data_IF_098796370053
#
_entry.id   IF_098796370053
#
_cell.length_a   1.000
_cell.length_b   1.000
_cell.length_c   1.000
_cell.angle_alpha   90.00
_cell.angle_beta   90.00
_cell.angle_gamma   90.00
#
_symmetry.space_group_name_H-M   'P 1'
#
loop_
_entity.id
_entity.type
_entity.pdbx_description
1 polymer ?
#
# COMPACT_ATOMS: atom_id res chain seq x y z
N UNK A 1 -22.80 34.18 -14.56
CA UNK A 1 -22.73 35.08 -13.21
C UNK A 1 -21.62 34.65 -12.45
N UNK A 2 -20.54 35.22 -12.30
CA UNK A 2 -19.24 34.57 -11.79
C UNK A 2 -18.09 35.77 -12.08
N UNK A 3 -18.45 36.80 -11.67
CA UNK A 3 -17.78 38.34 -11.52
C UNK A 3 -17.88 39.14 -9.45
N UNK A 4 -18.71 38.39 -9.01
CA UNK A 4 -18.74 38.97 -7.43
C UNK A 4 -18.17 37.79 -6.76
N UNK A 5 -17.22 37.55 -6.47
CA UNK A 5 -17.05 36.76 -4.93
C UNK A 5 -15.67 37.42 -4.15
N UNK A 6 -15.99 37.78 -3.12
CA UNK A 6 -14.60 38.43 -2.27
C UNK A 6 -13.51 37.24 -1.93
N UNK A 7 -12.65 37.75 -1.17
CA UNK A 7 -11.67 36.80 -0.63
C UNK A 7 -11.41 35.52 -0.56
N UNK A 8 -10.45 34.58 -1.44
CA UNK A 8 -10.09 33.46 -0.98
C UNK A 8 -10.85 32.13 -0.53
N UNK A 9 -11.17 33.14 0.87
CA UNK A 9 -11.88 32.09 1.85
C UNK A 9 -13.20 32.17 1.22
N UNK A 10 -14.00 33.07 0.99
CA UNK A 10 -15.22 32.82 0.34
C UNK A 10 -15.48 31.89 -0.61
N UNK A 11 -14.36 31.52 -1.17
CA UNK A 11 -14.59 30.75 -2.32
C UNK A 11 -14.23 29.54 -2.17
N UNK A 12 -13.16 28.92 -1.46
CA UNK A 12 -12.98 28.22 -0.46
C UNK A 12 -13.99 27.29 -0.24
N UNK A 13 -15.10 28.41 0.69
CA UNK A 13 -16.21 27.59 1.11
C UNK A 13 -17.55 27.19 0.54
N UNK A 14 -17.75 28.10 -0.55
CA UNK A 14 -18.50 28.05 -1.71
C UNK A 14 -17.97 26.72 -2.31
N UNK A 15 -16.68 26.43 -2.53
CA UNK A 15 -16.30 24.87 -3.24
C UNK A 15 -16.71 24.18 -1.97
N UNK A 16 -16.30 23.95 -1.33
CA UNK A 16 -16.47 23.14 0.20
C UNK A 16 -18.03 22.87 0.29
N UNK A 17 -19.01 23.69 0.23
CA UNK A 17 -20.19 23.88 0.47
C UNK A 17 -20.66 23.04 -0.91
N UNK A 18 -20.16 22.88 -2.09
CA UNK A 18 -21.11 22.38 -3.55
C UNK A 18 -20.44 20.91 -3.74
N UNK A 19 -19.50 20.67 -2.95
CA UNK A 19 -18.62 19.10 -2.74
C UNK A 19 -19.45 18.02 -1.60
N UNK A 20 -20.35 18.83 -1.03
CA UNK A 20 -21.33 18.03 0.30
C UNK A 20 -20.19 17.66 1.14
N UNK A 21 -19.29 17.65 0.95
CA UNK A 21 -18.09 17.14 1.99
C UNK A 21 -18.09 17.81 3.49
N UNK A 22 -18.71 17.46 4.60
CA UNK A 22 -18.21 17.44 5.77
C UNK A 22 -17.10 18.15 6.13
N UNK A 23 -16.59 18.58 6.97
CA UNK A 23 -15.06 18.48 7.77
C UNK A 23 -15.00 17.22 8.48
N UNK A 24 -14.50 16.47 8.39
CA UNK A 24 -13.86 15.37 8.90
C UNK A 24 -12.26 15.49 9.25
N UNK A 25 -12.65 16.09 10.48
CA UNK A 25 -11.17 15.90 11.14
C UNK A 25 -10.11 14.77 11.24
N UNK A 26 -9.36 14.93 10.24
CA UNK A 26 -7.99 14.60 10.23
C UNK A 26 -7.52 14.17 11.19
N UNK A 27 -8.05 13.54 12.00
CA UNK A 27 -7.70 12.58 13.41
C UNK A 27 -7.93 10.70 12.72
N UNK A 28 -6.91 10.67 11.75
CA UNK A 28 -6.36 9.41 11.80
C UNK A 28 -6.65 8.22 13.12
N UNK A 29 -7.92 8.09 13.05
CA UNK A 29 -7.98 7.35 14.52
C UNK A 29 -6.33 6.30 14.63
N UNK A 30 -5.62 6.17 15.40
CA UNK A 30 -5.25 4.73 15.63
C UNK A 30 -5.79 3.41 15.04
N UNK A 31 -5.37 2.83 13.98
CA UNK A 31 -6.30 1.75 13.92
C UNK A 31 -6.23 0.64 14.90
N UNK A 32 -8.02 0.82 15.35
CA UNK A 32 -8.45 0.95 16.18
C UNK A 32 -7.84 -0.72 17.06
N UNK A 33 -7.04 -0.24 18.22
CA UNK A 33 -6.38 -1.36 19.17
C UNK A 33 -7.45 -2.14 19.52
N UNK A 34 -7.44 -3.55 19.03
CA UNK A 34 -7.72 -4.58 20.05
C UNK A 34 -7.68 -4.07 21.53
N UNK A 35 -8.32 -4.04 22.18
CA UNK A 35 -7.99 -4.11 24.19
C UNK A 35 -7.05 -5.03 24.80
N UNK A 36 -6.04 -4.34 24.89
CA UNK A 36 -4.88 -4.66 25.20
C UNK A 36 -5.10 -5.51 26.49
N UNK A 37 -4.95 -6.87 26.36
CA UNK A 37 -5.20 -7.62 27.35
C UNK A 37 -6.15 -9.06 27.23
N UNK A 38 -6.54 -8.97 26.10
CA UNK A 38 -7.08 -10.23 25.54
C UNK A 38 -6.83 -10.85 24.19
N UNK A 39 -5.52 -12.08 24.51
CA UNK A 39 -4.87 -12.68 23.16
C UNK A 39 -6.54 -13.64 22.94
N UNK A 40 -7.73 -13.01 22.04
CA UNK A 40 -8.76 -13.87 21.61
C UNK A 40 -7.96 -14.59 20.73
N UNK A 41 -7.56 -15.88 20.89
CA UNK A 41 -6.95 -17.06 20.47
C UNK A 41 -8.48 -17.85 20.32
N UNK A 42 -9.28 -17.61 19.03
CA UNK A 42 -10.09 -18.66 18.14
C UNK A 42 -9.60 -18.32 16.46
N UNK A 43 -9.29 -18.71 15.40
CA UNK A 43 -9.34 -20.60 15.23
C UNK A 43 -8.14 -20.85 14.69
N UNK A 44 -6.94 -21.50 15.00
CA UNK A 44 -6.18 -22.50 14.33
C UNK A 44 -4.63 -21.99 14.32
N UNK A 45 -4.68 -20.76 15.06
CA UNK A 45 -3.12 -19.88 15.11
C UNK A 45 -2.44 -19.80 16.15
N UNK A 46 -1.52 -20.65 16.20
CA UNK A 46 -0.53 -20.62 17.76
C UNK A 46 0.52 -19.67 18.11
N UNK A 47 0.93 -18.97 16.94
CA UNK A 47 1.82 -17.72 17.23
C UNK A 47 0.97 -16.44 17.80
N UNK A 48 2.17 -16.07 19.19
CA UNK A 48 1.36 -15.12 20.17
C UNK A 48 2.10 -14.02 20.40
N UNK A 49 3.30 -14.26 19.03
CA UNK A 49 3.99 -12.56 18.98
C UNK A 49 4.87 -12.54 17.41
N UNK A 50 4.67 -11.52 16.85
CA UNK A 50 5.35 -11.39 15.61
C UNK A 50 6.69 -11.03 15.87
N UNK A 51 7.35 -10.52 17.02
CA UNK A 51 8.93 -10.46 17.46
C UNK A 51 9.20 -8.53 16.70
N UNK A 52 8.00 -8.18 16.12
CA UNK A 52 8.13 -6.84 15.56
C UNK A 52 7.25 -5.79 16.75
N UNK A 53 7.75 -4.73 16.77
CA UNK A 53 6.97 -3.82 17.40
C UNK A 53 5.99 -3.46 17.07
N UNK A 54 4.77 -2.99 17.27
CA UNK A 54 3.67 -2.83 16.41
C UNK A 54 2.79 -3.22 15.56
N UNK A 55 3.58 -4.44 15.57
CA UNK A 55 3.23 -5.59 14.37
C UNK A 55 2.22 -6.91 14.93
N UNK A 56 0.61 -6.67 15.23
CA UNK A 56 -0.11 -7.78 15.91
C UNK A 56 -0.57 -8.58 14.93
N UNK A 57 -0.19 -10.45 15.38
CA UNK A 57 -0.54 -11.17 14.92
C UNK A 57 -2.02 -11.39 14.38
N UNK A 58 -2.04 -11.64 13.14
CA UNK A 58 -3.15 -11.67 12.34
C UNK A 58 -4.44 -12.82 12.33
N UNK A 59 -5.19 -12.86 12.13
CA UNK A 59 -6.26 -14.12 12.59
C UNK A 59 -6.58 -14.82 11.54
N UNK A 60 -6.83 -14.36 10.29
CA UNK A 60 -7.06 -14.75 9.09
C UNK A 60 -6.84 -13.91 8.15
N UNK A 61 -5.03 -14.22 8.00
CA UNK A 61 -3.95 -13.39 7.08
C UNK A 61 -4.34 -13.82 5.83
N UNK A 62 -5.05 -14.81 5.00
CA UNK A 62 -5.33 -15.34 3.75
C UNK A 62 -6.68 -14.63 3.07
N UNK A 63 -7.61 -14.31 3.88
CA UNK A 63 -8.54 -14.03 3.60
C UNK A 63 -8.64 -12.60 3.44
N UNK A 64 -8.02 -11.99 4.87
CA UNK A 64 -7.68 -10.23 4.48
C UNK A 64 -7.05 -9.84 3.22
N UNK A 65 -5.64 -11.07 3.05
CA UNK A 65 -4.79 -10.84 1.79
C UNK A 65 -5.62 -11.14 0.33
N UNK A 66 -6.31 -11.92 0.20
CA UNK A 66 -7.21 -11.85 -0.64
C UNK A 66 -8.45 -11.19 -1.05
N UNK A 67 -8.89 -10.59 -0.18
CA UNK A 67 -9.75 -9.34 -0.44
C UNK A 67 -8.98 -8.18 -0.76
N UNK A 68 -8.09 -7.64 0.02
CA UNK A 68 -6.79 -6.56 -0.37
C UNK A 68 -6.56 -6.86 -1.72
N UNK A 69 -5.97 -7.85 -2.05
CA UNK A 69 -5.81 -7.81 -3.63
C UNK A 69 -6.46 -7.86 -4.75
N UNK A 70 -7.38 -8.32 -4.81
CA UNK A 70 -9.11 -8.01 -5.29
C UNK A 70 -9.33 -6.83 -5.46
N UNK A 71 -9.46 -6.37 -4.32
CA UNK A 71 -10.18 -4.65 -4.55
C UNK A 71 -8.86 -3.81 -4.97
N UNK A 72 -7.57 -3.79 -5.10
CA UNK A 72 -6.23 -3.59 -5.85
C UNK A 72 -6.92 -3.82 -7.48
N UNK A 73 -6.53 -5.03 -7.21
CA UNK A 73 -7.17 -5.20 -9.00
C UNK A 73 -8.18 -4.48 -9.40
N UNK A 74 -9.42 -4.76 -8.89
CA UNK A 74 -10.91 -3.40 -8.53
C UNK A 74 -10.32 -1.80 -9.05
N UNK A 75 -9.26 -1.62 -8.44
CA UNK A 75 -8.97 0.15 -8.08
C UNK A 75 -7.90 0.04 -9.25
N UNK A 76 -7.09 -0.66 -9.40
CA UNK A 76 -6.15 -0.42 -10.73
C UNK A 76 -7.22 -0.32 -12.51
N UNK A 77 -8.09 -1.03 -12.30
CA UNK A 77 -9.12 -0.66 -13.56
C UNK A 77 -9.36 1.12 -13.97
N UNK A 78 -9.32 1.57 -12.99
CA UNK A 78 -9.18 3.20 -13.26
C UNK A 78 -7.77 3.63 -13.67
N UNK A 79 -6.72 2.92 -13.86
CA UNK A 79 -5.42 3.81 -14.19
C UNK A 79 -5.66 3.04 -16.02
N UNK A 80 -4.75 3.53 -16.60
CA UNK A 80 -4.86 3.01 -17.95
C UNK A 80 -3.70 1.96 -18.53
N UNK A 81 -4.00 1.04 -19.08
CA UNK A 81 -3.34 -0.54 -19.15
C UNK A 81 -2.37 0.01 -19.63
N UNK A 82 -1.83 1.02 -20.56
CA UNK A 82 -0.78 1.37 -21.34
C UNK A 82 0.81 1.91 -20.01
N UNK A 83 -0.08 2.04 -18.48
CA UNK A 83 0.50 2.95 -17.64
C UNK A 83 1.81 1.11 -17.07
N UNK A 84 3.18 1.45 -17.09
CA UNK A 84 3.95 0.90 -16.62
C UNK A 84 3.31 0.38 -15.49
N UNK A 85 3.31 1.47 -14.20
CA UNK A 85 3.10 0.92 -12.80
C UNK A 85 1.49 0.11 -13.02
N UNK A 86 0.57 0.30 -13.66
CA UNK A 86 -0.84 -0.31 -13.74
C UNK A 86 0.30 -2.01 -14.21
N UNK A 87 0.81 -2.19 -14.76
CA UNK A 87 1.43 -3.94 -15.13
C UNK A 87 2.28 -4.27 -14.38
N UNK A 88 2.98 -3.70 -13.42
CA UNK A 88 4.11 -3.82 -12.58
C UNK A 88 3.26 -4.66 -11.58
N UNK A 89 2.25 -3.68 -10.77
CA UNK A 89 1.73 -3.68 -9.95
C UNK A 89 0.30 -4.82 -10.03
N UNK A 90 -0.01 -4.68 -11.79
CA UNK A 90 -1.12 -6.03 -12.05
C UNK A 90 -0.22 -7.52 -12.04
N UNK A 91 0.67 -7.45 -12.36
CA UNK A 91 1.03 -8.67 -12.69
C UNK A 91 1.84 -9.11 -11.47
N UNK A 92 2.71 -8.95 -10.43
CA UNK A 92 2.62 -8.80 -8.87
C UNK A 92 1.63 -9.47 -8.14
N UNK A 93 0.70 -8.32 -7.99
CA UNK A 93 -0.83 -8.98 -7.54
C UNK A 93 -1.33 -9.64 -7.83
N UNK A 94 -1.62 -10.02 -8.91
CA UNK A 94 -2.26 -11.47 -9.77
C UNK A 94 -0.94 -13.00 -9.57
N UNK A 95 0.07 -12.53 -9.25
CA UNK A 95 0.83 -13.68 -8.76
C UNK A 95 0.78 -13.95 -7.20
N UNK A 96 0.56 -13.13 -6.52
CA UNK A 96 0.72 -13.26 -5.30
C UNK A 96 -1.12 -14.00 -4.78
N UNK A 97 -2.19 -12.78 -5.55
CA UNK A 97 -3.04 -13.34 -5.57
C UNK A 97 -3.16 -15.46 -5.68
N UNK A 98 -3.02 -15.77 -6.87
CA UNK A 98 -2.73 -16.83 -6.88
C UNK A 98 -2.01 -18.01 -6.22
N UNK A 99 -1.09 -17.46 -5.87
CA UNK A 99 -0.11 -18.10 -4.66
C UNK A 99 -1.35 -18.19 -3.46
N UNK A 100 -2.39 -16.95 -2.98
CA UNK A 100 -2.96 -17.06 -1.87
C UNK A 100 -3.85 -18.25 -1.94
N UNK A 101 -4.95 -17.71 -3.39
CA UNK A 101 -5.94 -18.94 -3.56
C UNK A 101 -5.34 -20.42 -3.23
N UNK A 102 -4.09 -20.71 -3.32
CA UNK A 102 -3.52 -22.37 -3.26
C UNK A 102 -3.90 -22.47 -2.08
N UNK A 103 -3.49 -22.00 -0.87
CA UNK A 103 -3.27 -21.63 0.61
C UNK A 103 -5.04 -21.75 1.13
N UNK A 104 -5.65 -20.79 0.05
CA UNK A 104 -6.97 -20.89 0.75
C UNK A 104 -8.09 -21.99 0.12
N UNK A 105 -7.77 -22.27 -0.59
CA UNK A 105 -8.38 -23.97 -0.76
C UNK A 105 -8.04 -24.98 -0.01
N UNK A 106 -6.70 -25.08 0.49
CA UNK A 106 -6.39 -25.89 1.36
C UNK A 106 -6.43 -26.41 2.27
N UNK A 107 -7.26 -25.27 2.68
CA UNK A 107 -8.27 -24.83 4.46
C UNK A 107 -9.32 -26.36 4.44
N UNK A 108 -8.64 -27.07 5.85
CA UNK A 108 -9.63 -28.25 5.75
C UNK A 108 -10.47 -27.86 7.04
N UNK A 109 -11.79 -28.14 7.15
CA UNK A 109 -12.69 -27.33 8.42
C UNK A 109 -12.03 -28.12 9.71
N UNK A 110 -11.74 -27.43 10.79
CA UNK A 110 -11.77 -28.84 12.21
C UNK A 110 -9.37 -28.45 11.95
N UNK A 111 -9.39 -28.27 10.73
CA UNK A 111 -7.66 -27.96 11.08
C UNK A 111 -7.01 -27.66 12.14
N UNK A 112 -6.23 -28.76 12.52
CA UNK A 112 -5.07 -28.97 13.90
C UNK A 112 -4.08 -27.44 13.87
N UNK A 113 -4.30 -26.53 14.98
CA UNK A 113 -3.19 -25.33 15.18
C UNK A 113 -1.75 -25.42 14.63
N UNK A 114 -1.37 -26.36 14.61
CA UNK A 114 0.06 -27.06 13.88
C UNK A 114 -0.23 -26.47 12.67
N UNK A 115 -0.72 -27.71 11.32
CA UNK A 115 -1.22 -27.36 10.50
C UNK A 115 -1.22 -26.21 10.31
N UNK A 116 -2.05 -25.38 10.41
CA UNK A 116 -2.50 -23.49 10.05
C UNK A 116 -1.23 -23.40 10.23
N UNK A 117 -0.24 -23.29 11.05
CA UNK A 117 1.29 -22.62 11.32
C UNK A 117 2.19 -23.44 10.26
N UNK A 118 1.95 -24.34 9.72
CA UNK A 118 2.99 -24.99 8.98
C UNK A 118 2.29 -24.59 7.58
N UNK A 119 0.72 -24.27 6.96
CA UNK A 119 0.42 -23.66 6.13
C UNK A 119 1.10 -21.89 5.88
N UNK A 120 0.68 -21.44 6.74
CA UNK A 120 1.02 -20.06 6.77
C UNK A 120 2.87 -20.10 6.53
N UNK A 121 3.46 -20.70 7.25
CA UNK A 121 4.83 -21.13 6.48
C UNK A 121 5.39 -21.18 5.50
N UNK A 122 4.60 -22.27 4.78
CA UNK A 122 4.83 -22.54 3.58
C UNK A 122 4.01 -21.46 2.23
N UNK A 123 2.89 -20.83 2.26
CA UNK A 123 2.77 -19.44 2.09
C UNK A 123 3.94 -17.91 2.10
N UNK A 124 4.44 -18.09 3.74
CA UNK A 124 5.43 -17.80 3.29
C UNK A 124 6.43 -17.53 2.23
N UNK A 125 7.29 -19.09 2.26
CA UNK A 125 8.37 -19.66 1.42
C UNK A 125 7.08 -18.93 -0.44
N UNK A 126 6.67 -19.37 -0.50
CA UNK A 126 6.13 -19.31 -1.53
C UNK A 126 5.75 -17.84 -2.02
N UNK A 127 5.28 -17.07 -1.28
CA UNK A 127 5.38 -15.59 -1.52
C UNK A 127 6.69 -14.81 -0.98
N UNK A 128 7.99 -15.47 -0.94
CA UNK A 128 9.00 -14.89 -0.39
C UNK A 128 8.85 -13.66 0.62
N UNK A 129 8.53 -13.94 1.66
CA UNK A 129 7.96 -13.13 2.71
C UNK A 129 8.35 -13.63 3.85
N UNK A 130 9.40 -12.59 4.57
CA UNK A 130 9.80 -12.90 5.87
C UNK A 130 8.38 -13.66 7.09
N UNK A 131 7.20 -12.89 6.70
CA UNK A 131 6.09 -13.32 7.62
C UNK A 131 4.74 -12.24 7.17
N UNK A 132 4.05 -13.05 6.80
CA UNK A 132 2.36 -12.53 6.03
C UNK A 132 1.89 -11.68 7.04
N UNK A 133 2.01 -11.26 8.21
CA UNK A 133 1.52 -9.62 8.68
C UNK A 133 2.46 -8.53 8.23
N UNK A 134 3.39 -8.89 7.69
CA UNK A 134 3.60 -7.81 6.59
C UNK A 134 3.49 -7.81 5.19
N UNK A 135 3.25 -8.80 4.74
CA UNK A 135 2.92 -8.85 3.58
C UNK A 135 0.96 -8.05 3.64
N UNK A 136 0.52 -8.37 4.86
CA UNK A 136 -1.16 -7.83 4.66
C UNK A 136 -0.67 -6.20 4.66
N UNK A 137 0.21 -5.34 5.89
CA UNK A 137 0.56 -4.41 5.69
C UNK A 137 0.71 -3.42 4.35
N UNK A 138 2.06 -4.64 3.77
CA UNK A 138 2.75 -4.26 1.86
C UNK A 138 1.21 -4.50 0.79
N UNK A 139 0.05 -5.02 1.10
CA UNK A 139 -1.09 -5.14 0.52
C UNK A 139 -1.39 -3.65 0.36
N UNK A 140 -2.07 -3.40 1.63
CA UNK A 140 -2.57 -2.29 2.55
C UNK A 140 -1.91 -1.15 1.86
N UNK A 141 -0.84 -0.95 2.13
CA UNK A 141 -0.28 0.34 1.68
C UNK A 141 -0.34 0.65 -0.01
N UNK A 142 -0.34 -0.52 -0.83
CA UNK A 142 0.40 -0.54 -2.17
C UNK A 142 -1.11 -0.35 -2.37
N UNK A 143 -2.69 -1.03 -2.06
CA UNK A 143 -3.69 -0.20 -1.98
C UNK A 143 -4.00 0.99 -2.39
N UNK A 144 -3.48 1.43 -1.17
CA UNK A 144 -3.49 3.37 -1.04
C UNK A 144 -2.69 3.86 -1.63
N UNK A 145 -2.14 3.63 -2.15
CA UNK A 145 -1.25 3.89 -3.17
C UNK A 145 -1.39 4.42 -4.25
N UNK A 146 -2.56 2.98 -5.69
CA UNK A 146 -3.41 2.96 -5.97
C UNK A 146 -4.06 3.83 -6.26
N UNK A 147 -4.68 4.00 -4.85
CA UNK A 147 -5.69 5.10 -4.50
C UNK A 147 -5.31 6.94 -4.96
N UNK A 148 -4.33 7.11 -4.62
CA UNK A 148 -3.33 8.39 -4.41
C UNK A 148 -2.89 8.38 -5.82
N UNK A 149 -2.57 7.56 -6.90
CA UNK A 149 -2.18 6.91 -7.83
C UNK A 149 -3.20 8.20 -8.93
N UNK A 150 -4.50 7.46 -8.90
CA UNK A 150 -5.64 7.58 -9.23
C UNK A 150 -5.83 8.80 -9.35
N UNK A 151 -5.83 10.11 -8.01
CA UNK A 151 -5.62 11.46 -7.94
C UNK A 151 -4.43 11.89 -8.52
N UNK A 152 -3.00 11.73 -8.36
CA UNK A 152 -2.03 12.48 -8.69
C UNK A 152 -1.80 11.87 -10.29
N UNK A 153 -2.53 11.21 -11.16
CA UNK A 153 -2.25 10.79 -12.27
C UNK A 153 -0.57 11.06 -13.03
N UNK A 154 -0.02 10.43 -12.34
CA UNK A 154 1.69 10.33 -12.20
C UNK A 154 1.96 9.89 -13.69
N UNK A 155 1.02 8.91 -14.30
CA UNK A 155 1.35 8.56 -15.93
C UNK A 155 1.65 9.80 -17.09
N UNK A 156 0.52 11.27 -16.78
CA UNK A 156 0.58 11.69 -17.44
C UNK A 156 2.16 12.83 -17.70
N UNK A 157 1.88 13.54 -18.94
CA UNK A 157 3.36 13.72 -19.23
C UNK A 157 3.52 15.02 -18.00
N UNK A 158 5.19 15.22 -18.00
CA UNK A 158 5.71 15.55 -17.15
C UNK A 158 5.10 17.07 -17.21
N UNK A 159 4.59 17.86 -16.56
CA UNK A 159 4.14 19.16 -15.57
C UNK A 159 4.87 20.44 -16.07
N UNK A 160 6.37 20.07 -15.46
CA UNK A 160 7.63 21.06 -15.85
C UNK A 160 8.40 20.73 -16.23
N UNK A 161 9.28 20.85 -17.37
CA UNK A 161 10.22 20.69 -17.93
C UNK A 161 11.52 20.98 -17.09
N UNK A 162 12.77 20.41 -16.69
CA UNK A 162 13.64 20.72 -15.98
C UNK A 162 14.25 21.86 -16.86
N UNK A 163 15.07 23.22 -15.68
CA UNK A 163 15.57 24.08 -16.65
C UNK A 163 17.14 23.50 -17.43
N UNK A 164 17.40 24.61 -18.23
CA UNK A 164 18.58 24.05 -18.95
C UNK A 164 19.99 23.84 -17.70
N UNK A 165 20.80 23.16 -17.65
CA UNK A 165 21.72 22.93 -16.89
C UNK A 165 21.36 22.02 -15.14
N UNK A 166 19.98 22.16 -15.22
CA UNK A 166 19.40 21.62 -13.90
C UNK A 166 20.01 20.52 -13.55
N UNK A 167 20.84 19.92 -13.90
CA UNK A 167 20.98 18.36 -13.69
C UNK A 167 22.65 18.16 -14.02
N UNK A 168 23.02 19.06 -14.82
CA UNK A 168 24.32 19.14 -15.15
C UNK A 168 25.27 18.77 -13.52
N UNK A 169 26.10 17.86 -13.38
CA UNK A 169 26.75 18.02 -12.25
C UNK A 169 27.89 18.35 -12.29
N UNK A 170 28.30 19.08 -10.99
CA UNK A 170 29.95 19.83 -10.66
C UNK A 170 30.77 18.65 -12.10
N UNK A 171 31.29 19.45 -12.48
CA UNK A 171 32.85 19.17 -12.85
C UNK A 171 34.32 19.59 -12.43
N UNK A 172 34.58 18.56 -11.64
CA UNK A 172 36.31 18.76 -11.56
C UNK A 172 36.95 18.98 -12.74
N UNK A 173 37.47 20.31 -12.90
CA UNK A 173 38.32 21.07 -14.12
C UNK A 173 39.84 20.03 -13.37
N UNK A 174 40.52 19.26 -14.56
CA UNK A 174 41.72 18.71 -14.02
C UNK A 174 42.91 19.17 -13.45
N UNK A 175 42.53 20.82 -12.93
CA UNK A 175 43.61 21.70 -12.44
C UNK A 175 43.75 21.77 -11.11
N UNK A 176 43.16 20.73 -10.50
CA UNK A 176 43.19 20.17 -8.86
C UNK A 176 44.53 19.53 -8.87
N UNK A 177 44.56 18.48 -9.96
CA UNK A 177 45.98 17.86 -10.14
C UNK A 177 47.22 18.59 -9.57
N UNK A 178 47.91 18.80 -8.37
CA UNK A 178 49.04 19.16 -7.81
C UNK A 178 50.27 18.87 -9.40
N UNK A 179 51.18 19.59 -9.23
CA UNK A 179 52.29 18.95 -10.41
C UNK A 179 52.86 17.96 -9.58
N UNK A 180 52.97 16.97 -10.85
CA UNK A 180 53.80 15.60 -10.04
C UNK A 180 55.32 16.21 -10.16
N UNK A 181 56.07 16.85 -8.96
CA UNK A 181 57.63 16.61 -9.14
C UNK A 181 57.93 15.89 -9.48
#
# INVERSE_FOLDING_TARGET
MLAKAGSDEERKKIFERLLGVQEVATKVPPKARGPSGVHLIPIGRTKLTTNQTGVDVHHSPFESLSQTYQDTLKALENIPGSTVYRQAVHSTTRKNLDIIKKFVSAAVPGENASAVEDRVRAAENELGVEMIEKAIEQAEDEHQLVLKMIEYKAWEELEEKPAPGQWDYFEIPASTSYPKN
#
